data_IF_388335772861
#
_entry.id   IF_388335772861
#
_cell.length_a   1.000
_cell.length_b   1.000
_cell.length_c   1.000
_cell.angle_alpha   90.00
_cell.angle_beta   90.00
_cell.angle_gamma   90.00
#
_symmetry.space_group_name_H-M   'P 1'
#
loop_
_entity.id
_entity.type
_entity.pdbx_description
1 polymer ?
#
# COMPACT_ATOMS: atom_id res chain seq x y z
N UNK A 1 6.95 24.99 -6.35
CA UNK A 1 5.57 23.78 -7.15
C UNK A 1 6.47 22.31 -7.43
N UNK A 2 7.89 21.65 -7.98
CA UNK A 2 8.37 20.78 -7.44
C UNK A 2 8.42 19.63 -6.02
N UNK A 3 8.37 20.41 -5.17
CA UNK A 3 8.29 19.74 -4.03
C UNK A 3 7.25 18.77 -3.89
N UNK A 4 6.44 19.45 -3.74
CA UNK A 4 4.40 19.35 -3.66
C UNK A 4 4.33 17.70 -4.35
N UNK A 5 5.03 17.86 -6.00
CA UNK A 5 4.81 16.52 -7.01
C UNK A 5 5.76 15.67 -6.31
N UNK A 6 7.04 16.15 -5.97
CA UNK A 6 7.93 14.80 -5.47
C UNK A 6 7.13 14.13 -4.30
N UNK A 7 6.35 14.94 -3.21
CA UNK A 7 6.05 14.48 -1.82
C UNK A 7 4.72 13.70 -2.45
N UNK A 8 4.04 14.03 -3.63
CA UNK A 8 2.26 13.14 -3.58
C UNK A 8 2.88 12.08 -4.44
N UNK A 9 4.26 11.89 -5.53
CA UNK A 9 4.81 11.00 -6.19
C UNK A 9 5.23 9.70 -5.09
N UNK A 10 6.04 10.60 -4.13
CA UNK A 10 6.24 9.40 -3.31
C UNK A 10 5.21 8.91 -2.10
N UNK A 11 4.52 9.59 -1.53
CA UNK A 11 3.20 8.71 -0.66
C UNK A 11 2.45 8.10 -1.71
N UNK A 12 2.24 8.42 -3.25
CA UNK A 12 1.75 7.45 -4.21
C UNK A 12 2.08 6.27 -4.36
N UNK A 13 3.32 6.30 -4.37
CA UNK A 13 4.61 5.05 -4.74
C UNK A 13 4.23 4.11 -3.78
N UNK A 14 4.41 4.80 -2.05
CA UNK A 14 4.06 3.96 -1.05
C UNK A 14 2.98 3.35 -0.69
N UNK A 15 2.16 3.78 -1.11
CA UNK A 15 0.30 2.92 -1.13
C UNK A 15 0.35 1.93 -2.14
N UNK A 16 1.21 2.55 -3.42
CA UNK A 16 0.57 0.99 -4.41
C UNK A 16 1.75 0.18 -4.40
N UNK A 17 2.90 0.43 -4.18
CA UNK A 17 3.85 -0.87 -2.91
C UNK A 17 3.26 -1.52 -2.05
N UNK A 18 2.41 -0.50 -1.39
CA UNK A 18 1.95 -1.39 -0.23
C UNK A 18 0.60 -2.41 -0.53
N UNK A 19 0.39 -1.83 -1.49
CA UNK A 19 -0.83 -3.18 -2.03
C UNK A 19 -0.55 -3.94 -2.98
N UNK A 20 1.10 -4.08 -3.55
CA UNK A 20 1.54 -5.18 -4.26
C UNK A 20 2.26 -5.93 -3.56
N UNK A 21 2.55 -5.54 -2.23
CA UNK A 21 3.52 -6.25 -0.94
C UNK A 21 2.01 -7.05 -0.59
N UNK A 22 1.14 -6.96 0.12
CA UNK A 22 0.01 -7.62 0.37
C UNK A 22 -0.49 -8.33 -1.30
N UNK A 23 -0.56 -8.11 -2.05
CA UNK A 23 -1.04 -9.05 -2.97
C UNK A 23 -0.07 -9.91 -3.26
N UNK A 24 1.17 -10.01 -3.43
CA UNK A 24 2.77 -10.99 -3.35
C UNK A 24 2.65 -11.74 -2.32
N UNK A 25 2.36 -11.51 -0.93
CA UNK A 25 2.66 -12.27 -0.02
C UNK A 25 0.78 -13.33 0.26
N UNK A 26 -0.57 -12.32 0.16
CA UNK A 26 -0.91 -13.40 -0.21
C UNK A 26 -1.89 -14.30 -1.35
N UNK A 27 -1.16 -13.77 -2.13
CA UNK A 27 -2.02 -14.56 -3.70
C UNK A 27 -3.52 -14.39 -3.83
N UNK A 28 -3.64 -15.24 -4.58
CA UNK A 28 -5.47 -15.02 -4.84
C UNK A 28 -5.90 -15.98 -3.76
N UNK A 29 -7.56 -16.15 -3.65
CA UNK A 29 -8.05 -17.02 -3.29
C UNK A 29 -9.13 -16.52 -1.73
N UNK A 30 -8.38 -15.27 -1.24
CA UNK A 30 -9.08 -14.72 -0.10
C UNK A 30 -10.20 -13.65 -0.46
N UNK A 31 -11.05 -13.45 0.37
CA UNK A 31 -12.22 -12.81 0.64
C UNK A 31 -11.39 -11.51 0.63
N UNK A 32 -12.04 -10.15 -0.06
CA UNK A 32 -11.51 -9.03 0.08
C UNK A 32 -11.34 -8.44 1.18
N UNK A 33 -11.99 -8.35 2.64
CA UNK A 33 -11.79 -8.55 3.34
C UNK A 33 -10.69 -8.80 3.91
N UNK A 34 -9.91 -9.82 3.72
CA UNK A 34 -8.82 -9.95 4.19
C UNK A 34 -7.49 -9.41 3.59
N UNK A 35 -7.70 -8.76 2.34
CA UNK A 35 -6.54 -8.11 1.26
C UNK A 35 -6.98 -6.23 2.14
N UNK A 36 -8.23 -6.03 2.41
CA UNK A 36 -8.36 -4.55 3.42
C UNK A 36 -7.33 -4.56 4.86
N UNK A 37 -8.00 -5.61 5.39
CA UNK A 37 -7.37 -5.78 6.96
C UNK A 37 -5.62 -6.26 6.75
N UNK A 38 -4.99 -6.54 5.57
CA UNK A 38 -3.61 -6.92 5.35
C UNK A 38 -3.18 -5.38 5.12
N UNK A 39 -3.82 -4.31 4.03
CA UNK A 39 -3.60 -3.64 3.68
C UNK A 39 -3.28 -2.27 4.97
N UNK A 40 -4.27 -2.28 5.21
CA UNK A 40 -4.33 -1.76 6.91
C UNK A 40 -3.14 -1.95 7.92
N UNK A 41 -2.67 -3.06 7.82
CA UNK A 41 -1.62 -3.32 8.90
C UNK A 41 -0.21 -2.83 7.66
N UNK A 42 -0.48 -3.23 6.52
CA UNK A 42 1.24 -2.74 5.82
C UNK A 42 1.39 -1.14 5.60
N UNK A 43 0.27 -0.67 5.53
CA UNK A 43 0.19 0.94 5.19
C UNK A 43 0.67 1.27 6.41
N UNK A 44 0.36 0.66 7.68
CA UNK A 44 0.73 1.42 9.17
C UNK A 44 2.10 1.24 9.53
N UNK A 45 2.87 -0.22 9.20
CA UNK A 45 4.09 -0.47 9.21
C UNK A 45 4.78 0.37 8.35
N UNK A 46 4.80 0.48 7.22
CA UNK A 46 5.10 2.19 6.55
C UNK A 46 5.13 3.45 7.10
N UNK A 47 3.95 3.37 7.97
CA UNK A 47 4.18 4.63 8.95
C UNK A 47 2.72 5.60 8.14
N UNK A 48 1.81 5.24 7.25
CA UNK A 48 0.77 5.93 6.52
C UNK A 48 -0.12 5.60 7.45
#
# INVERSE_FOLDING_TARGET
MKNAELRLNMLSEKIIGSAFEVSNVLGSGFLEKVYENALKIELKTNGL
#
